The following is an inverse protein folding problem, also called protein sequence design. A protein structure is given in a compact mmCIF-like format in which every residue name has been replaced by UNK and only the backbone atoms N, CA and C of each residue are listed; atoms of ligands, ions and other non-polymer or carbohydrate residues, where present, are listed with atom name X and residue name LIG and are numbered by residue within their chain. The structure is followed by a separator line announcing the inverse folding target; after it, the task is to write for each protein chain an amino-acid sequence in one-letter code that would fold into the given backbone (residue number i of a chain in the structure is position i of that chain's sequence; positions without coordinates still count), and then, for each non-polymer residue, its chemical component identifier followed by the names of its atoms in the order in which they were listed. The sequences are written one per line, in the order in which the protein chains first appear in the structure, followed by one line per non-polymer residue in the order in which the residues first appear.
data_IF_647347897081
#
_entry.id   IF_647347897081
#
_cell.length_a   1.000
_cell.length_b   1.000
_cell.length_c   1.000
_cell.angle_alpha   90.00
_cell.angle_beta   90.00
_cell.angle_gamma   90.00
#
_symmetry.space_group_name_H-M   'P 1'
#
loop_
_entity.id
_entity.type
_entity.pdbx_description
1 polymer ?
#
# COMPACT_ATOMS: atom_id res chain seq x y z
N UNK A 1 7.17 -4.87 29.87
CA UNK A 1 5.85 -4.97 30.41
C UNK A 1 4.95 -3.62 31.22
N UNK A 2 4.21 -2.99 30.41
CA UNK A 2 3.42 -2.04 30.50
C UNK A 2 2.42 -2.03 31.66
N UNK A 3 2.47 -1.80 32.78
CA UNK A 3 0.98 -2.14 33.27
C UNK A 3 0.38 -0.71 34.58
N UNK A 4 -0.32 -0.89 34.88
CA UNK A 4 -0.79 -0.42 36.25
C UNK A 4 -0.29 -1.89 37.37
N UNK A 5 0.04 -0.72 38.48
CA UNK A 5 -0.11 -1.89 39.55
C UNK A 5 -1.18 -2.05 40.47
N UNK A 6 -0.70 -2.52 41.56
CA UNK A 6 -2.21 -2.65 42.30
C UNK A 6 -2.92 -1.62 43.20
N UNK A 7 -2.02 -0.27 42.71
CA UNK A 7 -2.66 1.13 43.77
C UNK A 7 -3.28 1.79 41.97
N UNK A 8 -3.03 1.42 41.36
CA UNK A 8 -3.81 1.95 39.82
C UNK A 8 -2.36 3.02 39.16
N UNK A 9 -1.11 2.85 39.37
CA UNK A 9 -0.43 3.53 38.61
C UNK A 9 0.89 3.25 37.52
N UNK A 10 1.02 3.85 36.78
CA UNK A 10 1.89 3.15 35.62
C UNK A 10 2.91 2.30 36.23
N UNK A 11 3.19 1.52 35.74
CA UNK A 11 4.91 0.54 35.93
C UNK A 11 5.38 -0.24 34.79
N UNK A 12 6.49 -0.08 34.33
CA UNK A 12 7.31 -0.47 33.61
C UNK A 12 8.24 -1.76 34.31
N UNK A 13 8.01 -2.99 33.62
CA UNK A 13 9.16 -3.86 33.52
C UNK A 13 9.92 -4.33 32.34
N UNK A 14 11.27 -4.03 32.46
CA UNK A 14 11.94 -4.69 31.38
C UNK A 14 12.38 -6.06 31.90
N UNK A 15 12.38 -7.42 30.58
CA UNK A 15 12.84 -8.04 30.57
C UNK A 15 13.36 -8.28 29.69
N UNK A 16 14.65 -9.52 29.68
CA UNK A 16 15.91 -9.86 28.97
C UNK A 16 15.54 -10.89 28.56
N UNK A 17 16.16 -11.65 27.48
CA UNK A 17 15.95 -12.97 27.13
C UNK A 17 16.92 -13.94 28.15
N UNK A 18 16.97 -15.02 28.77
CA UNK A 18 16.88 -15.77 29.69
C UNK A 18 18.73 -16.55 28.66
N UNK A 19 18.80 -17.47 29.43
CA UNK A 19 20.14 -18.54 28.53
C UNK A 19 19.60 -19.24 28.47
N UNK A 20 17.89 -20.12 28.79
CA UNK A 20 17.39 -21.11 28.09
C UNK A 20 16.64 -20.47 27.01
N UNK A 21 15.83 -20.88 26.37
CA UNK A 21 14.88 -21.22 25.11
C UNK A 21 13.63 -20.19 26.13
N UNK A 22 13.27 -19.79 25.14
CA UNK A 22 11.69 -19.00 25.99
C UNK A 22 11.37 -18.32 27.46
N UNK A 23 13.43 -18.21 28.18
CA UNK A 23 12.72 -17.60 29.59
C UNK A 23 13.66 -16.35 29.52
N UNK A 24 12.77 -15.70 30.29
CA UNK A 24 12.61 -13.69 30.44
C UNK A 24 12.76 -13.70 32.12
N UNK A 25 14.03 -12.92 31.79
CA UNK A 25 14.17 -12.60 33.35
C UNK A 25 13.92 -11.08 33.43
N UNK A 26 13.78 -10.91 34.65
CA UNK A 26 13.52 -9.06 34.98
C UNK A 26 15.05 -8.48 34.78
N UNK A 27 14.82 -7.41 34.38
CA UNK A 27 16.28 -6.61 34.74
C UNK A 27 16.01 -5.42 34.91
N UNK A 28 15.14 -4.48 34.56
CA UNK A 28 14.98 -3.33 35.63
C UNK A 28 13.54 -3.25 35.90
N UNK A 29 12.87 -2.19 37.08
CA UNK A 29 11.44 -2.18 37.25
C UNK A 29 11.24 -0.85 37.72
N UNK A 30 10.66 0.57 37.24
CA UNK A 30 10.45 1.52 37.68
C UNK A 30 9.19 1.97 37.38
N UNK A 31 8.88 3.03 38.20
CA UNK A 31 7.55 3.86 37.71
C UNK A 31 7.47 5.21 37.50
N UNK A 32 7.16 5.60 36.22
CA UNK A 32 7.35 6.59 35.50
C UNK A 32 6.54 7.90 36.30
N UNK A 33 7.61 9.22 36.44
CA UNK A 33 6.52 10.25 37.14
C UNK A 33 6.66 11.24 36.32
N UNK A 34 5.63 12.20 36.30
CA UNK A 34 5.66 13.55 35.37
C UNK A 34 5.26 14.72 36.60
N UNK A 35 6.72 15.37 36.52
CA UNK A 35 6.81 16.41 37.44
C UNK A 35 6.66 15.92 39.28
N UNK A 36 6.90 14.63 39.21
CA UNK A 36 7.35 13.93 40.61
C UNK A 36 5.75 13.37 41.06
N UNK A 37 4.99 13.59 40.04
CA UNK A 37 3.39 12.83 40.48
C UNK A 37 3.18 11.43 39.69
N UNK A 38 3.10 10.33 40.38
CA UNK A 38 2.86 9.26 39.64
C UNK A 38 2.05 9.16 38.58
N UNK A 39 1.58 8.53 37.23
CA UNK A 39 0.65 8.13 36.20
C UNK A 39 -0.15 7.08 36.66
N UNK A 40 -1.31 7.52 36.33
CA UNK A 40 -2.75 6.77 36.28
C UNK A 40 -3.37 6.38 35.11
N UNK A 41 -2.41 6.45 34.31
CA UNK A 41 -2.70 5.74 33.07
C UNK A 41 -1.40 5.37 32.03
N UNK A 42 -1.39 4.60 31.60
CA UNK A 42 -0.53 4.05 30.42
C UNK A 42 -0.07 4.74 29.25
N UNK A 43 0.59 5.49 28.81
CA UNK A 43 1.09 6.87 27.78
C UNK A 43 1.28 5.45 27.16
N UNK A 44 0.55 5.09 25.93
CA UNK A 44 0.35 4.05 25.14
C UNK A 44 -0.99 3.85 23.96
N UNK A 45 -0.89 4.32 22.43
CA UNK A 45 -1.87 4.07 22.16
C UNK A 45 -2.02 3.30 20.94
N UNK A 46 -2.78 2.68 21.13
CA UNK A 46 -3.42 1.75 19.74
C UNK A 46 -3.79 2.54 18.69
N UNK A 47 -3.43 2.04 17.32
CA UNK A 47 -3.79 2.56 15.88
C UNK A 47 -4.24 1.71 15.31
N UNK A 48 -5.93 1.62 14.75
CA UNK A 48 -6.70 0.82 14.10
C UNK A 48 -7.36 1.45 13.15
N UNK A 49 -6.77 0.58 12.15
CA UNK A 49 -7.93 1.47 11.03
C UNK A 49 -9.52 2.18 10.88
N UNK A 50 -10.40 1.48 11.77
CA UNK A 50 -11.81 2.24 12.05
C UNK A 50 -11.44 2.91 13.65
N UNK A 51 -11.03 2.76 14.17
CA UNK A 51 -10.83 3.15 15.90
C UNK A 51 -9.58 2.77 16.38
N UNK A 52 -9.35 3.20 17.50
CA UNK A 52 -8.35 3.36 18.25
C UNK A 52 -7.86 2.18 19.86
N UNK A 53 -9.03 0.86 19.32
CA UNK A 53 -9.22 0.02 20.23
C UNK A 53 -8.07 -1.11 20.00
N UNK A 54 -7.52 -1.71 21.35
CA UNK A 54 -6.54 -2.67 20.88
C UNK A 54 -6.62 -4.26 19.81
N UNK A 55 -8.21 -3.79 19.41
CA UNK A 55 -8.79 -5.13 18.52
C UNK A 55 -8.13 -5.16 17.60
N UNK A 56 -7.55 -6.33 17.14
CA UNK A 56 -7.11 -7.04 15.95
C UNK A 56 -8.33 -6.86 14.72
N UNK A 57 -8.23 -5.93 13.84
CA UNK A 57 -8.70 -5.58 12.69
C UNK A 57 -8.06 -6.06 11.29
N UNK A 58 -8.87 -6.31 10.36
CA UNK A 58 -8.50 -6.63 8.55
C UNK A 58 -8.01 -5.11 8.10
N UNK A 59 -6.75 -5.33 8.15
CA UNK A 59 -6.15 -4.58 6.91
C UNK A 59 -6.94 -4.03 6.18
N UNK A 60 -7.32 -2.52 5.38
CA UNK A 60 -8.16 -2.46 4.63
C UNK A 60 -7.61 -2.85 3.06
N UNK A 61 -5.91 -2.66 3.06
CA UNK A 61 -5.28 -3.07 1.83
C UNK A 61 -4.71 -4.45 1.98
N UNK A 62 -5.76 -5.28 2.91
CA UNK A 62 -4.88 -6.93 3.15
C UNK A 62 -5.06 -7.66 1.87
N UNK A 63 -6.57 -7.14 0.98
CA UNK A 63 -6.60 -7.45 -0.15
C UNK A 63 -6.12 -7.84 -1.40
N UNK A 64 -5.70 -6.44 -1.48
CA UNK A 64 -4.64 -5.50 -2.46
C UNK A 64 -3.64 -5.96 -2.63
N UNK A 65 -2.82 -5.96 -1.12
CA UNK A 65 -1.63 -7.00 -0.92
C UNK A 65 -1.37 -8.47 -1.56
N UNK A 66 -2.48 -9.02 -1.43
CA UNK A 66 -2.42 -10.50 -1.64
C UNK A 66 -2.65 -10.85 -3.27
N UNK A 67 -3.19 -9.50 -3.84
CA UNK A 67 -3.02 -9.74 -5.61
C UNK A 67 -2.06 -9.15 -6.30
N UNK A 68 -1.42 -8.57 -5.34
CA UNK A 68 -0.26 -7.68 -5.84
C UNK A 68 0.90 -9.09 -5.08
N UNK A 69 0.99 -9.78 -4.59
CA UNK A 69 1.87 -10.89 -4.05
C UNK A 69 1.61 -11.82 -5.29
N UNK A 70 0.86 -12.55 -5.53
CA UNK A 70 0.02 -13.41 -6.85
C UNK A 70 0.39 -12.72 -8.03
N UNK A 71 0.51 -11.32 -8.50
CA UNK A 71 1.05 -10.86 -9.40
C UNK A 71 2.12 -10.79 -9.82
N UNK A 72 3.35 -10.29 -8.54
CA UNK A 72 4.44 -10.51 -8.29
C UNK A 72 5.07 -12.14 -9.02
N UNK A 73 4.52 -12.94 -8.13
CA UNK A 73 4.76 -14.57 -8.53
C UNK A 73 4.72 -14.93 -9.82
N UNK A 74 3.61 -14.35 -10.43
CA UNK A 74 3.04 -14.44 -11.95
C UNK A 74 3.89 -13.87 -13.13
N UNK A 75 4.17 -12.69 -12.24
CA UNK A 75 5.58 -11.97 -12.94
C UNK A 75 6.62 -12.52 -13.22
N UNK A 76 7.27 -13.38 -12.12
CA UNK A 76 7.81 -14.25 -12.28
C UNK A 76 8.40 -15.54 -13.09
N UNK A 77 7.02 -16.07 -13.04
CA UNK A 77 7.02 -17.62 -13.83
C UNK A 77 7.08 -16.96 -15.51
N UNK A 78 6.31 -15.79 -15.55
CA UNK A 78 6.39 -15.27 -16.89
C UNK A 78 8.01 -15.01 -17.73
N UNK A 79 8.72 -14.15 -16.60
CA UNK A 79 10.18 -13.58 -16.84
C UNK A 79 11.04 -15.21 -17.20
N UNK A 80 10.41 -16.19 -16.06
CA UNK A 80 11.82 -17.46 -16.52
C UNK A 80 11.02 -18.25 -17.81
N UNK A 81 9.91 -18.26 -17.52
CA UNK A 81 9.30 -18.99 -19.35
C UNK A 81 9.71 -18.16 -20.38
N UNK A 82 9.70 -17.20 -20.50
CA UNK A 82 10.69 -16.04 -21.68
C UNK A 82 12.04 -16.42 -21.47
N UNK A 83 13.24 -16.65 -20.64
CA UNK A 83 14.08 -16.51 -20.63
C UNK A 83 14.65 -18.19 -21.58
N UNK A 84 13.47 -19.31 -20.76
CA UNK A 84 13.54 -20.68 -21.04
C UNK A 84 13.23 -20.44 -22.98
N UNK A 85 12.21 -20.12 -23.12
CA UNK A 85 12.20 -20.29 -24.54
C UNK A 85 12.86 -19.53 -25.49
N UNK A 86 13.43 -17.95 -25.21
CA UNK A 86 14.35 -17.58 -25.61
C UNK A 86 15.62 -18.24 -26.37
N UNK A 87 16.10 -19.36 -25.80
CA UNK A 87 17.03 -20.23 -26.29
C UNK A 87 16.74 -21.19 -26.35
N UNK A 88 16.55 -21.73 -27.43
CA UNK A 88 15.80 -22.91 -28.41
C UNK A 88 17.17 -23.90 -28.48
N UNK A 89 17.17 -25.25 -28.24
CA UNK A 89 18.05 -25.97 -27.78
C UNK A 89 17.50 -27.50 -29.52
N UNK A 90 19.41 -26.86 -30.18
CA UNK A 90 19.49 -27.81 -31.10
C UNK A 90 19.38 -29.06 -30.96
N UNK A 91 19.24 -29.89 -31.62
CA UNK A 91 18.88 -31.16 -31.84
C UNK A 91 19.33 -32.18 -33.12
N UNK A 92 20.04 -33.09 -32.67
CA UNK A 92 20.32 -34.05 -34.54
C UNK A 92 19.45 -35.72 -33.89
N UNK A 93 18.81 -35.68 -35.35
CA UNK A 93 18.12 -37.06 -35.19
C UNK A 93 18.90 -37.95 -35.97
N UNK A 94 19.29 -38.75 -36.24
CA UNK A 94 19.51 -39.85 -36.88
C UNK A 94 21.20 -40.68 -37.10
N UNK A 95 22.08 -39.77 -36.48
CA UNK A 95 23.20 -39.78 -36.20
C UNK A 95 23.53 -41.06 -35.30
N UNK A 96 24.65 -41.63 -35.91
CA UNK A 96 25.27 -42.70 -34.67
C UNK A 96 26.31 -41.95 -33.89
N UNK A 97 26.46 -42.29 -32.68
CA UNK A 97 27.28 -41.98 -31.63
C UNK A 97 28.85 -41.68 -31.72
N UNK A 98 28.90 -42.63 -32.83
CA UNK A 98 30.74 -42.40 -33.13
C UNK A 98 30.98 -40.97 -34.36
N UNK A 99 29.56 -40.85 -34.52
CA UNK A 99 29.50 -39.03 -35.25
C UNK A 99 29.79 -38.19 -34.82
N UNK A 100 29.40 -38.40 -33.41
CA UNK A 100 29.19 -37.46 -32.17
C UNK A 100 30.41 -36.52 -32.07
N UNK A 101 29.75 -35.13 -32.56
CA UNK A 101 31.34 -33.80 -33.03
C UNK A 101 30.86 -32.95 -32.20
N UNK A 102 31.60 -31.61 -32.28
CA UNK A 102 31.14 -30.34 -31.54
C UNK A 102 30.28 -29.66 -32.41
N UNK A 103 29.41 -29.26 -32.36
CA UNK A 103 28.51 -28.62 -33.22
C UNK A 103 28.45 -26.75 -33.38
N UNK A 104 29.31 -26.15 -33.86
CA UNK A 104 29.14 -24.44 -33.63
C UNK A 104 28.04 -24.36 -33.99
N UNK A 105 27.22 -23.42 -32.98
CA UNK A 105 26.16 -22.33 -33.27
C UNK A 105 26.43 -21.03 -33.40
N UNK A 106 26.12 -20.40 -34.67
CA UNK A 106 25.99 -18.78 -35.09
C UNK A 106 25.91 -18.89 -36.50
N UNK A 107 26.01 -17.71 -36.68
CA UNK A 107 25.71 -16.84 -37.99
C UNK A 107 26.36 -17.70 -39.19
N UNK A 108 27.64 -17.91 -38.85
CA UNK A 108 28.90 -18.55 -39.82
C UNK A 108 29.08 -20.31 -39.59
N UNK A 109 28.01 -20.79 -39.00
CA UNK A 109 28.49 -22.17 -38.61
C UNK A 109 27.16 -22.83 -39.64
N UNK A 110 28.32 -24.12 -40.21
CA UNK A 110 27.42 -25.03 -41.12
C UNK A 110 28.07 -26.44 -40.84
N UNK A 111 26.77 -27.07 -40.72
CA UNK A 111 26.81 -28.51 -40.42
C UNK A 111 27.20 -29.34 -41.27
N UNK A 112 27.46 -30.39 -41.58
CA UNK A 112 27.82 -31.92 -42.61
C UNK A 112 27.38 -32.70 -42.10
N UNK A 113 26.00 -32.61 -42.37
CA UNK A 113 25.64 -34.18 -41.44
C UNK A 113 25.94 -35.46 -42.53
N UNK A 114 25.34 -36.57 -41.83
CA UNK A 114 25.53 -37.74 -43.03
C UNK A 114 24.12 -38.60 -43.28
N UNK A 115 23.94 -39.40 -44.58
CA UNK A 115 22.72 -39.45 -44.86
C UNK A 115 22.00 -40.02 -44.16
N UNK A 116 20.76 -39.10 -44.26
CA UNK A 116 19.22 -39.75 -43.46
C UNK A 116 19.50 -38.77 -41.78
N UNK A 117 20.42 -38.21 -41.79
CA UNK A 117 20.56 -37.16 -40.81
C UNK A 117 19.97 -35.98 -40.69
N UNK A 118 19.44 -36.07 -39.33
CA UNK A 118 18.41 -34.53 -39.73
C UNK A 118 18.54 -33.34 -38.43
N UNK A 119 18.53 -32.24 -38.63
CA UNK A 119 18.73 -31.12 -37.56
C UNK A 119 17.73 -30.27 -37.54
N UNK A 120 17.23 -29.78 -35.79
CA UNK A 120 16.45 -28.93 -35.92
C UNK A 120 16.77 -28.15 -34.54
N UNK A 121 15.72 -27.07 -34.15
CA UNK A 121 15.79 -26.81 -32.88
C UNK A 121 14.35 -26.85 -32.67
N UNK A 122 14.77 -27.23 -31.34
CA UNK A 122 13.78 -27.62 -30.27
C UNK A 122 13.40 -26.21 -29.69
N UNK A 123 11.98 -25.43 -29.90
CA UNK A 123 11.63 -24.89 -29.37
C UNK A 123 10.08 -24.32 -28.61
N UNK A 124 9.94 -24.18 -27.64
CA UNK A 124 8.63 -24.02 -26.78
C UNK A 124 7.52 -23.15 -27.33
N UNK A 125 6.61 -23.85 -28.09
CA UNK A 125 5.62 -23.06 -28.32
C UNK A 125 4.94 -21.68 -27.67
N UNK A 126 5.52 -21.78 -26.36
CA UNK A 126 4.84 -20.38 -25.82
C UNK A 126 3.83 -20.01 -25.60
N UNK A 127 2.85 -20.78 -25.99
CA UNK A 127 1.28 -20.96 -25.56
C UNK A 127 0.84 -20.56 -24.29
N UNK A 128 1.45 -21.25 -23.05
CA UNK A 128 1.84 -21.26 -21.81
C UNK A 128 1.78 -19.54 -21.75
N UNK A 129 2.75 -18.27 -22.21
CA UNK A 129 2.72 -17.49 -21.75
C UNK A 129 1.88 -16.63 -22.42
N UNK A 130 1.07 -16.04 -23.04
CA UNK A 130 0.49 -15.93 -23.21
C UNK A 130 -0.96 -15.72 -22.48
N UNK A 131 -1.09 -17.06 -21.81
CA UNK A 131 -1.98 -17.45 -20.60
C UNK A 131 -1.31 -16.67 -19.23
N UNK A 132 -0.44 -16.55 -18.94
CA UNK A 132 0.64 -15.85 -17.88
C UNK A 132 0.01 -14.47 -17.95
N UNK A 133 0.47 -13.82 -19.16
CA UNK A 133 0.10 -12.13 -19.51
C UNK A 133 -1.12 -11.73 -19.22
N UNK A 134 -2.29 -12.81 -19.55
CA UNK A 134 -3.15 -12.22 -19.35
C UNK A 134 -3.74 -12.61 -18.24
N UNK A 135 -3.66 -13.44 -17.06
CA UNK A 135 -3.21 -13.77 -15.73
C UNK A 135 -3.03 -12.46 -15.20
N UNK A 136 -2.11 -11.92 -15.63
CA UNK A 136 -0.99 -10.24 -15.15
C UNK A 136 -1.74 -9.51 -15.28
N UNK A 137 -2.49 -9.40 -16.54
CA UNK A 137 -3.50 -8.15 -17.42
C UNK A 137 -4.79 -8.22 -15.94
N UNK A 138 -5.22 -9.70 -16.37
CA UNK A 138 -6.32 -9.26 -15.25
C UNK A 138 -6.16 -8.82 -13.59
N UNK A 139 -5.52 -9.08 -12.78
CA UNK A 139 -4.33 -8.81 -11.48
C UNK A 139 -4.51 -7.64 -11.25
N UNK A 140 -3.61 -7.20 -12.69
CA UNK A 140 -3.74 -5.70 -12.71
C UNK A 140 -4.99 -4.72 -12.42
N UNK A 141 -5.94 -5.49 -13.43
CA UNK A 141 -7.45 -4.70 -13.64
C UNK A 141 -7.96 -5.05 -11.65
N UNK A 142 -7.21 -6.36 -11.59
CA UNK A 142 -8.31 -6.44 -9.92
C UNK A 142 -8.00 -5.28 -9.08
N UNK A 143 -6.18 -5.06 -9.01
CA UNK A 143 -5.86 -4.35 -8.17
C UNK A 143 -6.49 -2.67 -8.17
N UNK A 144 -6.35 -2.39 -9.66
CA UNK A 144 -7.19 -1.22 -9.82
C UNK A 144 -8.61 -0.83 -9.31
N UNK A 145 -9.41 -2.25 -9.46
CA UNK A 145 -10.89 -1.98 -8.78
C UNK A 145 -10.38 -2.13 -7.18
N UNK A 146 -9.65 -2.36 -6.50
CA UNK A 146 -9.71 -2.89 -5.43
C UNK A 146 -9.06 -1.34 -4.51
N UNK A 147 -8.47 -0.87 -5.30
CA UNK A 147 -7.48 0.71 -5.34
C UNK A 147 -8.67 1.24 -4.92
N UNK A 148 -9.62 1.51 -6.50
CA UNK A 148 -10.99 2.46 -6.53
C UNK A 148 -11.65 2.37 -5.18
N UNK A 149 -12.03 1.20 -4.33
CA UNK A 149 -12.86 0.98 -3.41
C UNK A 149 -12.38 1.48 -2.18
N UNK A 150 -10.99 1.89 -1.70
CA UNK A 150 -10.77 2.33 -1.07
C UNK A 150 -10.91 4.28 -0.48
N UNK A 151 -11.02 4.59 -2.43
CA UNK A 151 -11.58 5.90 -2.27
C UNK A 151 -13.09 6.04 -2.18
N UNK A 152 -13.67 5.33 -2.70
CA UNK A 152 -15.25 4.89 -3.06
C UNK A 152 -15.61 5.05 -1.18
N UNK A 153 -17.04 5.74 -0.72
CA UNK A 153 -17.86 6.27 0.01
C UNK A 153 -18.63 4.50 0.61
N UNK A 154 -18.49 4.27 1.74
CA UNK A 154 -18.84 3.33 2.77
C UNK A 154 -20.78 3.39 2.57
N UNK A 155 -21.16 4.47 1.71
CA UNK A 155 -22.86 4.35 2.25
C UNK A 155 -23.06 4.26 0.63
N UNK A 156 -23.34 3.11 -0.37
CA UNK A 156 -24.29 3.43 -1.20
C UNK A 156 -25.33 2.29 -0.49
N UNK A 157 -26.44 4.22 -0.18
CA UNK A 157 -27.61 3.66 -0.36
C UNK A 157 -28.77 4.53 -1.00
N UNK A 158 -29.15 3.96 -1.94
CA UNK A 158 -29.81 4.49 -3.25
C UNK A 158 -30.32 5.81 -2.96
N UNK A 159 -29.39 6.81 -3.01
CA UNK A 159 -29.88 8.17 -3.62
C UNK A 159 -29.28 8.79 -4.96
N UNK A 160 -30.48 9.96 -5.17
CA UNK A 160 -29.93 10.68 -6.65
C UNK A 160 -29.16 11.11 -6.63
N UNK A 161 -28.48 10.85 -8.09
CA UNK A 161 -26.67 11.43 -7.99
C UNK A 161 -26.67 12.64 -8.03
N UNK A 162 -27.34 13.57 -8.13
CA UNK A 162 -26.98 15.23 -8.11
C UNK A 162 -26.98 15.48 -6.57
N UNK A 163 -27.69 14.70 -5.63
CA UNK A 163 -27.62 15.10 -4.36
C UNK A 163 -25.96 15.09 -3.53
N UNK A 164 -25.41 13.91 -4.17
CA UNK A 164 -24.03 13.32 -3.40
C UNK A 164 -22.58 14.24 -3.83
N UNK A 165 -23.16 15.11 -4.87
CA UNK A 165 -22.14 15.56 -5.22
C UNK A 165 -21.57 16.74 -4.30
N UNK A 166 -22.25 17.59 -3.59
CA UNK A 166 -22.47 18.84 -2.65
C UNK A 166 -21.96 18.02 -1.08
N UNK A 167 -22.24 16.87 -0.98
CA UNK A 167 -21.97 16.51 0.23
C UNK A 167 -20.71 15.30 1.06
N UNK A 168 -20.24 14.77 -0.35
CA UNK A 168 -19.16 13.58 0.25
C UNK A 168 -17.49 14.29 -0.24
N UNK A 169 -17.52 15.20 0.06
CA UNK A 169 -15.97 15.73 -0.15
C UNK A 169 -14.70 13.95 0.85
N UNK A 170 -14.90 13.25 0.86
CA UNK A 170 -13.55 12.64 1.42
C UNK A 170 -14.16 12.29 3.30
N UNK A 171 -15.17 12.23 3.95
CA UNK A 171 -15.78 11.98 5.30
C UNK A 171 -16.04 10.62 5.20
N UNK A 172 -16.25 10.12 4.05
CA UNK A 172 -17.07 8.46 4.50
C UNK A 172 -15.99 7.63 3.69
N UNK A 173 -15.12 8.04 3.08
CA UNK A 173 -14.20 6.70 2.49
C UNK A 173 -13.08 5.82 3.38
N UNK A 174 -12.83 4.84 3.09
CA UNK A 174 -11.98 3.89 3.74
C UNK A 174 -10.69 4.35 4.52
N UNK A 175 -10.09 5.44 3.43
CA UNK A 175 -8.70 6.03 3.56
C UNK A 175 -9.14 7.71 4.31
N UNK A 176 -9.90 7.58 4.29
CA UNK A 176 -10.28 8.79 5.19
C UNK A 176 -10.47 8.55 6.74
N UNK A 177 -11.74 7.15 6.75
CA UNK A 177 -11.45 7.02 8.28
C UNK A 177 -10.13 6.73 9.12
N UNK A 178 -9.00 6.24 8.09
CA UNK A 178 -8.28 5.62 8.63
C UNK A 178 -7.14 7.24 9.14
N UNK A 179 -7.50 7.45 7.90
CA UNK A 179 -6.56 9.03 8.33
C UNK A 179 -7.21 9.78 9.65
N UNK A 180 -8.81 10.04 10.38
CA UNK A 180 -9.48 10.08 11.15
C UNK A 180 -9.20 9.78 12.35
N UNK A 181 -8.78 8.27 12.74
CA UNK A 181 -8.52 7.72 13.51
C UNK A 181 -6.33 7.97 13.61
N UNK A 182 -5.92 7.28 12.96
CA UNK A 182 -4.48 8.19 13.23
C UNK A 182 -4.57 9.57 13.40
N UNK A 183 -5.43 10.78 12.89
CA UNK A 183 -5.35 11.76 13.44
C UNK A 183 -5.95 11.93 14.90
N UNK A 184 -6.43 10.83 15.63
CA UNK A 184 -7.03 11.13 16.85
C UNK A 184 -5.76 10.50 17.61
N UNK A 185 -5.54 9.48 17.52
CA UNK A 185 -4.02 8.73 18.11
C UNK A 185 -2.95 9.69 18.12
N UNK A 186 -2.54 10.46 17.00
CA UNK A 186 -1.36 11.11 17.03
C UNK A 186 -1.57 12.10 17.72
N UNK A 187 -3.15 12.69 18.08
CA UNK A 187 -3.45 14.34 18.81
C UNK A 187 -3.15 13.64 20.33
N UNK A 188 -3.93 12.29 20.55
CA UNK A 188 -3.62 11.81 21.91
C UNK A 188 -2.38 11.43 22.27
N UNK A 189 -1.26 11.21 21.61
CA UNK A 189 0.44 11.02 21.52
C UNK A 189 0.64 12.82 22.20
N UNK A 190 0.54 13.40 21.07
CA UNK A 190 1.13 14.82 21.30
C UNK A 190 0.34 15.65 22.74
N UNK A 191 -1.23 14.82 22.89
CA UNK A 191 -1.55 15.81 24.18
C UNK A 191 -0.76 15.41 25.29
N UNK A 192 -0.49 13.94 25.47
CA UNK A 192 0.43 13.79 26.68
C UNK A 192 2.15 13.97 26.77
N UNK A 193 2.46 14.62 25.51
CA UNK A 193 3.85 15.35 25.44
C UNK A 193 3.92 16.76 26.13
N UNK A 194 2.84 17.50 25.48
CA UNK A 194 2.07 18.62 25.62
C UNK A 194 2.36 19.03 27.25
N UNK A 195 1.86 17.94 27.54
CA UNK A 195 1.36 17.78 29.46
C UNK A 195 2.83 17.77 30.16
N UNK A 196 3.61 16.76 29.35
CA UNK A 196 4.58 16.65 30.12
C UNK A 196 5.68 17.60 30.07
N UNK A 197 5.65 18.70 29.20
CA UNK A 197 6.41 19.88 28.83
C UNK A 197 6.15 21.01 29.48
N UNK A 198 4.64 20.66 29.66
CA UNK A 198 3.81 21.64 30.53
C UNK A 198 3.50 22.94 30.10
N UNK A 199 2.66 22.62 28.74
CA UNK A 199 2.07 23.42 28.14
C UNK A 199 0.54 22.95 28.23
N UNK A 200 -0.29 23.71 27.56
CA UNK A 200 -1.62 23.03 27.72
C UNK A 200 -2.48 22.08 26.33
N UNK A 201 -2.68 21.03 27.04
CA UNK A 201 -2.68 19.68 25.87
C UNK A 201 -4.21 20.15 25.00
N UNK A 202 -5.13 21.38 25.33
CA UNK A 202 -6.22 21.43 24.72
C UNK A 202 -6.08 22.31 23.49
N UNK A 203 -4.34 22.64 23.56
CA UNK A 203 -4.17 23.37 22.22
C UNK A 203 -4.01 22.35 20.88
N UNK A 204 -3.64 21.06 21.28
CA UNK A 204 -2.89 19.93 20.25
C UNK A 204 -4.35 19.98 19.25
N UNK A 205 -3.95 19.93 18.46
CA UNK A 205 -4.99 20.19 17.01
C UNK A 205 -4.41 19.05 16.20
N UNK A 206 -4.17 18.05 15.62
CA UNK A 206 -3.75 17.01 14.37
C UNK A 206 -4.84 16.41 13.94
N UNK A 207 -5.06 17.26 12.38
CA UNK A 207 -5.82 16.57 11.29
C UNK A 207 -4.83 16.69 9.95
N UNK A 208 -5.23 14.85 10.11
CA UNK A 208 -4.32 14.41 8.11
C UNK A 208 -5.19 14.62 7.51
N UNK A 209 -4.70 14.94 5.66
CA UNK A 209 -5.57 14.88 4.56
C UNK A 209 -6.55 13.95 4.68
N UNK A 210 -7.52 13.94 4.65
CA UNK A 210 -8.99 13.19 3.99
C UNK A 210 -9.57 13.42 2.93
N UNK A 211 -8.68 14.30 2.19
CA UNK A 211 -9.11 14.88 0.89
C UNK A 211 -8.16 13.97 -0.06
N UNK A 212 -8.35 12.73 -0.57
CA UNK A 212 -7.90 11.79 -1.78
C UNK A 212 -7.77 11.21 -3.11
N UNK A 213 -9.54 12.17 -3.37
CA UNK A 213 -9.55 12.43 -4.75
C UNK A 213 -8.78 13.66 -5.42
N UNK A 214 -8.09 13.18 -6.65
CA UNK A 214 -7.36 14.20 -7.35
C UNK A 214 -8.64 15.01 -7.71
N UNK A 215 -8.61 16.18 -7.30
CA UNK A 215 -9.42 17.58 -7.44
C UNK A 215 -9.32 18.91 -8.36
N UNK A 216 -8.03 18.25 -8.89
CA UNK A 216 -7.13 19.08 -9.95
C UNK A 216 -8.06 19.64 -11.09
N UNK A 217 -8.26 20.97 -10.83
CA UNK A 217 -8.98 21.72 -11.82
C UNK A 217 -8.60 21.94 -13.38
N UNK A 218 -9.41 21.35 -14.18
CA UNK A 218 -9.21 21.56 -15.51
C UNK A 218 -9.18 23.04 -16.24
N UNK A 219 -8.34 23.19 -17.41
CA UNK A 219 -8.43 24.45 -17.74
C UNK A 219 -9.52 25.41 -18.73
N UNK A 220 -10.72 24.37 -18.85
CA UNK A 220 -11.94 25.15 -18.61
C UNK A 220 -12.28 25.48 -17.62
N UNK A 221 -12.53 24.59 -16.86
CA UNK A 221 -13.12 24.98 -15.14
C UNK A 221 -12.31 26.02 -15.14
N UNK A 222 -10.82 26.16 -14.83
CA UNK A 222 -10.23 27.21 -14.30
C UNK A 222 -11.00 28.92 -15.19
N UNK A 223 -11.16 28.58 -16.53
CA UNK A 223 -11.56 30.01 -17.34
C UNK A 223 -12.94 30.29 -17.03
N UNK A 224 -13.73 29.18 -16.64
CA UNK A 224 -15.09 29.41 -16.17
C UNK A 224 -15.21 30.31 -15.11
N UNK A 225 -14.04 29.50 -13.76
CA UNK A 225 -14.13 30.20 -12.55
C UNK A 225 -13.30 31.49 -12.76
N UNK A 226 -12.73 31.71 -13.32
CA UNK A 226 -11.74 32.87 -13.62
C UNK A 226 -13.09 34.09 -13.99
N UNK A 227 -13.99 34.02 -15.20
CA UNK A 227 -14.87 34.50 -15.47
C UNK A 227 -16.00 34.80 -15.17
N UNK A 228 -16.38 33.98 -14.00
CA UNK A 228 -17.07 34.38 -12.66
C UNK A 228 -16.95 34.94 -11.70
N UNK A 229 -15.42 35.18 -11.77
CA UNK A 229 -15.06 36.09 -10.98
C UNK A 229 -14.90 37.45 -11.48
N UNK A 230 -14.46 37.70 -12.61
CA UNK A 230 -14.46 39.18 -13.26
C UNK A 230 -15.81 39.25 -13.45
N UNK A 231 -16.70 38.83 -13.23
CA UNK A 231 -18.08 39.23 -13.72
C UNK A 231 -18.71 40.02 -12.42
N UNK A 232 -17.93 39.29 -11.35
CA UNK A 232 -18.94 39.89 -9.65
C UNK A 232 -19.62 38.64 -9.56
N UNK A 233 -19.48 37.65 -10.16
CA UNK A 233 -20.92 36.46 -9.35
C UNK A 233 -20.44 35.83 -8.35
N UNK A 234 -18.87 35.95 -7.83
CA UNK A 234 -18.42 35.20 -7.03
C UNK A 234 -17.13 36.51 -6.15
N UNK A 235 -16.74 36.19 -4.46
CA UNK A 235 -16.10 36.87 -4.08
C UNK A 235 -14.78 36.58 -4.62
N UNK A 236 -13.80 37.05 -4.19
CA UNK A 236 -12.19 37.21 -4.52
C UNK A 236 -11.72 35.52 -3.42
N UNK A 237 -12.54 35.48 -2.28
CA UNK A 237 -12.26 34.67 -0.75
C UNK A 237 -12.32 33.01 -1.52
N UNK A 238 -13.64 32.88 -2.53
CA UNK A 238 -14.25 31.94 -2.84
C UNK A 238 -13.42 31.56 -3.90
N UNK A 239 -12.93 32.61 -5.08
CA UNK A 239 -11.97 31.99 -5.96
C UNK A 239 -10.73 31.54 -5.51
N UNK A 240 -10.12 31.84 -4.63
CA UNK A 240 -8.89 31.52 -4.05
C UNK A 240 -8.98 30.16 -3.34
N UNK A 241 -10.02 29.91 -2.60
CA UNK A 241 -10.75 28.79 -2.11
C UNK A 241 -10.77 27.71 -3.04
N UNK A 242 -11.35 27.79 -3.96
CA UNK A 242 -11.86 27.10 -5.56
C UNK A 242 -10.06 26.67 -6.30
N UNK A 243 -9.23 27.72 -6.58
CA UNK A 243 -7.74 27.51 -6.80
C UNK A 243 -7.01 26.68 -5.89
N UNK A 244 -7.13 26.98 -4.25
CA UNK A 244 -6.56 25.78 -3.86
C UNK A 244 -6.71 24.54 -3.51
N UNK A 245 -8.06 24.29 -3.73
CA UNK A 245 -9.02 23.14 -3.68
C UNK A 245 -8.98 22.62 -5.03
N UNK A 246 -8.42 23.17 -6.01
CA UNK A 246 -8.41 22.60 -7.14
C UNK A 246 -6.59 22.40 -7.59
N UNK A 247 -5.59 22.46 -6.71
CA UNK A 247 -3.95 22.53 -6.57
C UNK A 247 -3.35 23.16 -7.34
N UNK A 248 -4.00 24.43 -7.80
CA UNK A 248 -3.30 25.44 -8.84
C UNK A 248 -2.64 26.35 -8.14
N UNK A 249 -3.11 26.82 -6.91
CA UNK A 249 -2.41 27.70 -5.77
C UNK A 249 -1.90 26.57 -5.02
#
# INVERSE_FOLDING_TARGET
VLELDGEGYYHVRVFVEGRDVDTFILDEEYTPTKRGERLDYIPFQFFGPTDLSPNVEKSPLIDLANVNISHYRTSADLEQGNYLTSQPTPYITGMRADHAGDFPIGSGAMWLLPEGAQAGMLEYKGAGLTFLENSLSRKQGMMAQLGARLLEDQKRAVEAADTVRLRSSGESSVLANLANSCSMGLCQCLEWVTDWEGANPELVEVQLNTDFMDTRMEPPEMRELVAAWQSGAIPTDDLIYNLQRGEIL
#
